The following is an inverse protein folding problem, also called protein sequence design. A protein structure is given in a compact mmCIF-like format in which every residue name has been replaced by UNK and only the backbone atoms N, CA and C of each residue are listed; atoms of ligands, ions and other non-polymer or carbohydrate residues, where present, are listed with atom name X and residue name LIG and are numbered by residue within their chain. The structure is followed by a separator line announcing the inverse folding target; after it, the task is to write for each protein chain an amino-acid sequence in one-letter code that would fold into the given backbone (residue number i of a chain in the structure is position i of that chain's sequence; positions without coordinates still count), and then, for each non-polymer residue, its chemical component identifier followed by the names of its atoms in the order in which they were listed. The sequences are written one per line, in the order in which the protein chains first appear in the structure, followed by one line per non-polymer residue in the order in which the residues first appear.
data_IF_517678584619
#
_entry.id   IF_517678584619
#
_cell.length_a   1.000
_cell.length_b   1.000
_cell.length_c   1.000
_cell.angle_alpha   90.00
_cell.angle_beta   90.00
_cell.angle_gamma   90.00
#
_symmetry.space_group_name_H-M   'P 1'
#
loop_
_entity.id
_entity.type
_entity.pdbx_description
1 polymer ?
#
# COMPACT_ATOMS: atom_id res chain seq x y z
N UNK A 1 -58.50 -4.47 22.98
CA UNK A 1 -57.37 -3.42 22.44
C UNK A 1 -55.94 -2.94 22.58
N UNK A 2 -55.07 -4.31 22.19
CA UNK A 2 -54.21 -3.24 22.36
C UNK A 2 -53.05 -4.31 21.47
N UNK A 3 -52.53 -3.55 20.46
CA UNK A 3 -51.79 -4.01 19.15
C UNK A 3 -50.56 -4.45 18.99
N UNK A 4 -50.72 -5.82 18.32
CA UNK A 4 -49.34 -6.54 17.64
C UNK A 4 -48.22 -5.52 17.00
N UNK A 5 -47.57 -4.24 18.13
CA UNK A 5 -46.87 -3.57 16.91
C UNK A 5 -44.85 -4.14 16.86
N UNK A 6 -44.88 -5.05 18.09
CA UNK A 6 -43.57 -5.89 18.49
C UNK A 6 -42.50 -5.78 17.45
N UNK A 7 -42.96 -7.05 15.82
CA UNK A 7 -41.77 -7.01 15.09
C UNK A 7 -41.42 -6.07 14.26
N UNK A 8 -42.38 -5.37 13.68
CA UNK A 8 -41.89 -4.01 12.46
C UNK A 8 -40.92 -3.07 13.15
N UNK A 9 -40.94 -2.58 14.30
CA UNK A 9 -40.27 -1.48 15.10
C UNK A 9 -38.54 -2.52 15.22
N UNK A 10 -38.61 -3.59 15.98
CA UNK A 10 -37.27 -4.20 16.24
C UNK A 10 -36.55 -4.65 14.22
N UNK A 11 -37.39 -4.73 13.47
CA UNK A 11 -36.65 -4.93 12.50
C UNK A 11 -36.35 -3.84 11.80
N UNK A 12 -36.98 -2.70 12.26
CA UNK A 12 -36.21 -1.24 11.53
C UNK A 12 -35.06 -0.55 12.30
N UNK A 13 -34.83 -0.76 13.73
CA UNK A 13 -33.61 -0.48 13.99
C UNK A 13 -32.59 -1.29 14.13
N UNK A 14 -33.01 -3.06 13.44
CA UNK A 14 -32.03 -3.56 13.29
C UNK A 14 -31.06 -3.21 11.95
N UNK A 15 -32.32 -3.14 10.90
CA UNK A 15 -31.75 -2.34 9.77
C UNK A 15 -31.17 -0.82 9.51
N UNK A 16 -31.66 0.26 10.68
CA UNK A 16 -30.51 1.10 10.74
C UNK A 16 -29.29 0.75 11.44
N UNK A 17 -28.90 -0.16 12.37
CA UNK A 17 -27.94 -0.53 12.71
C UNK A 17 -26.80 -1.08 12.06
N UNK A 18 -27.15 -1.70 11.03
CA UNK A 18 -26.67 -2.05 10.11
C UNK A 18 -26.62 -1.22 8.99
N UNK A 19 -27.11 -0.48 8.31
CA UNK A 19 -26.54 0.67 7.83
C UNK A 19 -25.87 1.79 8.70
N UNK A 20 -25.75 1.87 9.28
CA UNK A 20 -24.64 2.54 10.37
C UNK A 20 -23.13 2.22 10.12
N UNK A 21 -23.11 1.07 10.37
CA UNK A 21 -21.70 0.17 10.07
C UNK A 21 -21.56 0.04 8.97
N UNK A 22 -22.48 -0.33 8.08
CA UNK A 22 -22.17 -0.66 6.54
C UNK A 22 -21.68 0.73 5.84
N UNK A 23 -22.53 1.52 5.87
CA UNK A 23 -21.86 3.20 5.51
C UNK A 23 -20.67 3.46 5.44
N UNK A 24 -20.10 3.58 6.89
CA UNK A 24 -18.53 4.07 7.00
C UNK A 24 -17.25 2.82 6.28
N UNK A 25 -17.75 1.62 6.63
CA UNK A 25 -16.93 0.43 5.73
C UNK A 25 -16.94 0.81 4.52
N UNK A 26 -18.21 1.28 3.95
CA UNK A 26 -18.53 1.54 2.30
C UNK A 26 -17.49 2.64 1.59
N UNK A 27 -17.84 3.81 2.78
CA UNK A 27 -16.99 5.17 2.78
C UNK A 27 -15.73 4.86 3.00
N UNK A 28 -14.73 3.76 3.79
CA UNK A 28 -13.92 3.55 3.80
C UNK A 28 -13.00 2.74 2.57
N UNK A 29 -13.89 1.98 1.54
CA UNK A 29 -13.55 1.28 0.57
C UNK A 29 -13.34 2.36 -0.94
N UNK A 30 -14.40 2.81 -0.59
CA UNK A 30 -14.34 3.80 -1.35
C UNK A 30 -12.96 4.45 -1.82
N UNK A 31 -12.58 5.42 -0.23
CA UNK A 31 -11.66 6.02 -0.23
C UNK A 31 -10.58 5.13 -0.70
N UNK A 32 -10.37 3.84 0.19
CA UNK A 32 -8.91 3.18 -0.17
C UNK A 32 -8.56 2.92 -1.54
N UNK A 33 -9.76 2.61 -2.31
CA UNK A 33 -9.69 2.21 -3.41
C UNK A 33 -9.30 3.72 -4.52
N UNK A 34 -9.74 4.71 -4.33
CA UNK A 34 -9.34 5.86 -4.64
C UNK A 34 -8.16 6.33 -4.51
N UNK A 35 -7.61 5.97 -2.95
CA UNK A 35 -5.73 6.40 -2.76
C UNK A 35 -4.92 5.53 -3.25
N UNK A 36 -5.28 4.11 -3.53
CA UNK A 36 -4.93 3.35 -4.10
C UNK A 36 -4.35 3.43 -5.56
N UNK A 37 -5.07 3.71 -6.32
CA UNK A 37 -5.26 3.47 -7.83
C UNK A 37 -5.10 5.12 -8.68
N UNK A 38 -4.80 6.22 -7.82
CA UNK A 38 -4.40 7.58 -7.90
C UNK A 38 -3.27 8.07 -7.97
N UNK A 39 -2.02 7.99 -8.85
CA UNK A 39 -0.98 8.40 -8.92
C UNK A 39 -0.72 9.50 -8.99
N UNK A 40 -0.33 10.73 -7.50
CA UNK A 40 0.17 11.56 -7.55
C UNK A 40 1.05 12.33 -8.43
N UNK A 41 2.08 11.05 -8.55
CA UNK A 41 3.54 11.61 -9.21
C UNK A 41 3.94 10.46 -9.44
N UNK A 42 4.47 10.32 -10.70
CA UNK A 42 5.25 8.82 -11.30
C UNK A 42 6.51 9.28 -11.85
N UNK A 43 7.48 8.38 -11.34
CA UNK A 43 8.95 8.83 -12.02
C UNK A 43 9.96 7.76 -11.78
N UNK A 44 11.23 7.53 -12.35
CA UNK A 44 11.94 6.79 -11.91
C UNK A 44 12.84 7.33 -10.71
N UNK A 45 13.89 5.52 -9.96
CA UNK A 45 14.99 5.91 -9.28
C UNK A 45 15.85 5.22 -9.78
N UNK A 46 17.35 5.56 -9.31
CA UNK A 46 18.09 4.83 -9.73
C UNK A 46 18.95 4.70 -8.48
N UNK A 47 19.16 3.40 -7.92
CA UNK A 47 20.31 2.74 -6.74
C UNK A 47 21.10 1.53 -6.96
N UNK A 48 21.31 1.26 -5.94
CA UNK A 48 21.47 -0.35 -4.80
C UNK A 48 20.48 -0.88 -4.37
N UNK A 49 19.61 -1.89 -4.79
CA UNK A 49 18.95 -2.60 -3.43
C UNK A 49 19.52 -2.76 -2.78
N UNK A 50 19.47 -3.07 -1.24
CA UNK A 50 19.78 -2.96 -0.16
C UNK A 50 19.15 -3.91 0.51
N UNK A 51 17.99 -3.48 0.81
CA UNK A 51 16.95 -4.62 1.54
C UNK A 51 15.82 -4.42 0.94
N UNK A 52 15.02 -5.82 0.88
CA UNK A 52 13.82 -6.30 0.27
C UNK A 52 13.04 -7.16 1.53
N UNK A 53 12.27 -7.07 2.01
CA UNK A 53 11.66 -8.00 3.00
C UNK A 53 10.10 -7.80 2.95
N UNK A 54 9.47 -9.13 3.14
CA UNK A 54 7.68 -9.03 3.54
C UNK A 54 7.64 -9.19 4.74
N UNK A 55 7.02 -7.69 5.67
CA UNK A 55 7.21 -7.98 6.45
C UNK A 55 5.70 -7.33 7.04
N UNK A 56 5.05 -7.47 8.46
CA UNK A 56 3.85 -7.06 8.71
C UNK A 56 3.10 -8.12 9.91
N UNK A 57 2.43 -7.54 10.65
CA UNK A 57 1.87 -8.68 11.76
C UNK A 57 0.44 -8.93 11.46
N UNK A 58 -0.45 -7.94 11.05
CA UNK A 58 -1.93 -8.49 10.37
C UNK A 58 -2.28 -8.24 8.85
N UNK A 59 -1.21 -7.70 8.80
CA UNK A 59 -1.36 -7.50 6.57
C UNK A 59 0.52 -7.70 6.64
N UNK A 60 0.82 -8.06 5.67
CA UNK A 60 2.18 -8.43 5.13
C UNK A 60 2.37 -8.03 4.03
N UNK A 61 3.39 -6.73 3.87
CA UNK A 61 3.32 -5.85 2.58
C UNK A 61 4.78 -6.55 2.06
N UNK A 62 5.26 -6.41 1.02
CA UNK A 62 6.57 -6.10 0.35
C UNK A 62 7.55 -4.42 0.41
N UNK A 63 8.29 -4.40 0.79
CA UNK A 63 9.11 -3.23 1.51
C UNK A 63 10.52 -3.07 0.97
N UNK A 64 10.76 -2.17 0.71
CA UNK A 64 12.14 -2.32 -0.21
C UNK A 64 12.67 -0.84 0.23
N UNK A 65 14.29 -1.05 -0.02
CA UNK A 65 14.81 -0.01 0.32
C UNK A 65 16.29 0.37 -0.71
N UNK A 66 16.11 1.38 -1.87
CA UNK A 66 17.73 1.61 -2.20
C UNK A 66 18.41 2.25 -1.50
N UNK A 67 19.67 2.34 -1.73
CA UNK A 67 20.87 3.26 -1.81
C UNK A 67 20.90 4.25 -3.04
N UNK A 68 20.36 5.84 -3.29
CA UNK A 68 20.25 6.15 -4.10
C UNK A 68 21.60 6.84 -4.61
N UNK A 69 22.30 7.24 -3.91
CA UNK A 69 23.78 8.16 -3.96
C UNK A 69 25.04 6.46 -3.26
N UNK A 70 25.89 5.80 -4.30
CA UNK A 70 27.09 5.42 -3.82
C UNK A 70 28.58 5.98 -4.16
N UNK A 71 28.28 7.23 -3.86
CA UNK A 71 29.64 8.27 -3.68
C UNK A 71 30.70 7.65 -2.27
N UNK A 72 31.60 6.96 -2.52
CA UNK A 72 32.47 6.32 -1.76
C UNK A 72 32.78 7.64 -0.66
N UNK A 73 32.67 7.42 1.05
CA UNK A 73 33.13 8.32 2.09
C UNK A 73 31.92 9.29 2.45
N UNK A 74 30.84 8.99 1.73
CA UNK A 74 29.51 10.23 2.03
C UNK A 74 28.52 8.52 1.91
N UNK A 75 27.57 8.91 3.04
CA UNK A 75 26.24 8.47 3.84
C UNK A 75 25.51 8.39 2.50
N UNK A 76 24.99 7.04 2.26
CA UNK A 76 23.72 6.79 0.84
C UNK A 76 22.38 7.33 1.37
N UNK A 77 22.23 8.49 0.40
CA UNK A 77 20.92 8.37 0.74
C UNK A 77 19.67 7.16 0.74
N UNK A 78 19.21 6.86 1.65
CA UNK A 78 18.42 5.67 1.38
C UNK A 78 16.72 5.89 1.10
N UNK A 79 16.22 5.53 -0.19
CA UNK A 79 14.85 5.04 -0.50
C UNK A 79 13.69 4.15 -0.25
N UNK A 80 13.30 4.33 0.56
CA UNK A 80 11.88 3.12 1.04
C UNK A 80 11.00 3.37 0.01
N UNK A 81 10.32 1.94 -0.24
CA UNK A 81 9.37 2.34 -1.42
C UNK A 81 8.44 0.89 -0.75
N UNK A 82 7.05 0.37 -1.64
CA UNK A 82 6.50 -0.81 -1.01
C UNK A 82 6.20 -1.13 -2.46
N UNK A 83 6.12 -2.64 -2.34
CA UNK A 83 5.38 -3.33 -3.99
C UNK A 83 4.21 -4.41 -3.15
N UNK A 84 3.33 -4.12 -4.44
CA UNK A 84 1.95 -4.68 -4.10
C UNK A 84 1.94 -5.62 -4.97
N UNK A 85 2.75 -5.69 -5.92
CA UNK A 85 2.20 -7.06 -6.94
C UNK A 85 3.45 -7.99 -6.42
N UNK A 86 3.07 -9.38 -6.39
CA UNK A 86 3.79 -10.97 -6.21
C UNK A 86 5.08 -10.98 -6.81
N UNK A 87 4.81 -10.69 -8.47
CA UNK A 87 5.62 -10.96 -9.81
C UNK A 87 6.58 -10.03 -9.61
N UNK A 88 6.62 -8.66 -8.92
CA UNK A 88 7.26 -7.81 -8.99
C UNK A 88 8.27 -7.81 -7.80
N UNK A 89 7.92 -8.11 -6.60
CA UNK A 89 8.06 -8.65 -5.47
C UNK A 89 9.22 -9.80 -6.24
N UNK A 90 8.84 -10.64 -6.61
CA UNK A 90 9.79 -12.16 -6.39
C UNK A 90 11.10 -11.74 -7.96
N UNK A 91 10.97 -10.62 -8.66
CA UNK A 91 11.92 -10.17 -9.28
C UNK A 91 12.92 -9.31 -8.52
N UNK A 92 12.45 -9.17 -7.70
CA UNK A 92 12.49 -8.13 -7.09
C UNK A 92 13.94 -8.29 -5.78
N UNK A 93 13.66 -9.60 -4.82
CA UNK A 93 14.38 -10.62 -4.60
C UNK A 93 15.52 -11.01 -4.97
N UNK A 94 15.31 -11.88 -6.32
CA UNK A 94 16.83 -11.43 -7.10
C UNK A 94 17.32 -10.31 -7.46
N UNK A 95 17.04 -9.51 -7.12
CA UNK A 95 18.22 -8.18 -8.01
C UNK A 95 17.92 -7.42 -6.75
N UNK A 96 18.58 -8.03 -5.47
CA UNK A 96 19.21 -7.71 -4.25
C UNK A 96 20.40 -7.89 -4.50
N UNK A 97 20.98 -6.72 -3.44
CA UNK A 97 22.61 -6.03 -4.08
C UNK A 97 22.97 -5.61 -5.36
N UNK A 98 22.12 -5.95 -6.33
CA UNK A 98 22.04 -5.21 -7.96
C UNK A 98 22.33 -3.84 -7.89
N UNK A 99 22.65 -2.94 -8.67
CA UNK A 99 21.87 -1.83 -9.16
C UNK A 99 20.71 -1.70 -10.14
N UNK A 100 20.01 -1.27 -9.84
CA UNK A 100 18.29 -1.29 -10.51
C UNK A 100 17.97 0.17 -10.57
N UNK A 101 16.84 0.74 -11.63
CA UNK A 101 16.30 1.82 -11.98
C UNK A 101 14.98 0.66 -11.46
N UNK A 102 13.71 1.59 -10.88
CA UNK A 102 12.61 1.53 -10.26
C UNK A 102 12.05 2.47 -10.86
N UNK A 103 10.72 2.00 -11.61
CA UNK A 103 9.64 3.00 -11.73
C UNK A 103 8.96 2.62 -10.20
N UNK A 104 7.86 4.06 -9.99
CA UNK A 104 7.55 4.25 -8.90
C UNK A 104 6.25 5.07 -8.97
N UNK A 105 4.89 5.27 -9.19
CA UNK A 105 3.85 5.83 -8.53
C UNK A 105 3.79 6.59 -7.15
N UNK A 106 3.19 7.48 -6.57
CA UNK A 106 3.59 8.04 -5.48
C UNK A 106 1.88 8.31 -5.28
N UNK A 107 1.28 7.54 -4.11
CA UNK A 107 -0.09 7.67 -3.82
C UNK A 107 -0.65 8.34 -2.70
N UNK A 108 -0.99 9.74 -2.80
CA UNK A 108 -1.33 9.97 -1.17
C UNK A 108 -2.62 9.97 -0.65
N UNK A 109 -2.15 9.34 0.75
CA UNK A 109 -3.20 9.55 1.66
C UNK A 109 -3.72 8.09 1.37
N UNK A 110 -2.52 7.48 1.85
CA UNK A 110 -3.34 5.37 1.91
C UNK A 110 -3.15 5.58 3.42
N UNK A 111 -4.58 5.11 4.02
CA UNK A 111 -5.30 4.87 4.76
C UNK A 111 -4.73 4.11 5.88
N UNK A 112 -3.74 3.40 5.56
CA UNK A 112 -3.39 2.14 6.46
C UNK A 112 -2.16 1.46 6.53
N UNK A 113 -1.56 1.01 6.82
CA UNK A 113 -0.14 0.48 7.14
C UNK A 113 -0.46 -0.96 6.49
N UNK A 114 -1.41 -1.86 6.02
CA UNK A 114 -1.66 -2.75 5.56
C UNK A 114 -1.98 -3.23 4.16
N UNK A 115 -1.89 -1.64 3.97
CA UNK A 115 -1.90 -1.08 2.09
C UNK A 115 -0.43 -0.74 1.40
N UNK A 116 0.59 -0.22 2.66
CA UNK A 116 2.02 -0.10 2.22
C UNK A 116 2.44 0.93 3.59
N UNK A 117 3.59 0.67 3.54
CA UNK A 117 4.42 1.51 5.02
C UNK A 117 4.70 2.64 4.32
N UNK A 118 4.70 2.96 3.13
CA UNK A 118 5.34 3.97 2.22
C UNK A 118 4.07 4.50 0.97
N UNK A 119 4.56 5.78 0.71
CA UNK A 119 3.14 6.15 -0.27
C UNK A 119 4.02 6.11 -1.43
N UNK A 120 5.21 5.31 -1.59
CA UNK A 120 5.74 5.29 -3.04
C UNK A 120 5.98 3.70 -3.47
N UNK A 121 4.79 3.47 -4.39
CA UNK A 121 4.72 2.16 -5.06
C UNK A 121 5.52 1.75 -6.08
N UNK A 122 6.27 0.96 -6.18
CA UNK A 122 6.40 0.18 -7.12
C UNK A 122 6.14 -0.97 -8.11
N UNK A 123 6.16 -0.73 -9.08
CA UNK A 123 5.56 -1.24 -10.13
C UNK A 123 6.36 -2.63 -11.20
N UNK A 124 7.77 -2.05 -11.64
CA UNK A 124 8.92 -2.36 -11.90
C UNK A 124 10.18 -1.46 -12.00
N UNK A 125 10.53 -3.02 -11.75
CA UNK A 125 12.01 -3.07 -11.59
C UNK A 125 12.81 -3.39 -13.18
N UNK A 126 13.76 -2.65 -13.21
CA UNK A 126 14.92 -3.07 -14.31
C UNK A 126 16.59 -2.91 -13.93
N UNK A 127 17.04 -3.96 -13.88
CA UNK A 127 18.14 -3.99 -13.62
C UNK A 127 19.51 -3.70 -14.47
N UNK A 128 20.22 -2.86 -13.88
CA UNK A 128 21.24 -2.18 -14.39
C UNK A 128 22.54 -2.81 -14.56
N UNK A 129 22.90 -2.12 -15.85
CA UNK A 129 24.25 -3.50 -16.01
C UNK A 129 25.67 -2.55 -14.64
#
# INVERSE_FOLDING_TARGET
MSESDAPKKKRRWGLIAVAVVATPVLLFSIYAGAALNWAYSEGERAGVLQKFSNKGWLCKTWEGEIAMTTVPGVAPVMWTFTVRDDLVAKSMSEAVGKRVVLHYAEHRGVPTTCFGDTPYFVDKVTIAP
#
